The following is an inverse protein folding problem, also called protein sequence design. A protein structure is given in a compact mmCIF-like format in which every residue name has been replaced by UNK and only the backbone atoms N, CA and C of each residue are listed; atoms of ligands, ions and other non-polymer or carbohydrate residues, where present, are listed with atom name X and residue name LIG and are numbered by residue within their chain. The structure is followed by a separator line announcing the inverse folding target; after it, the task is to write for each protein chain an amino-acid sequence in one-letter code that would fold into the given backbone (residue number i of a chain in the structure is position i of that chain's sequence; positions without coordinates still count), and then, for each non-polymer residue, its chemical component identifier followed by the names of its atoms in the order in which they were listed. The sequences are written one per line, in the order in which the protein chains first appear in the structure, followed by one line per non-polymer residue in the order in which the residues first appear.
data_IF_235990618857
#
_entry.id   IF_235990618857
#
_cell.length_a   1.000
_cell.length_b   1.000
_cell.length_c   1.000
_cell.angle_alpha   90.00
_cell.angle_beta   90.00
_cell.angle_gamma   90.00
#
_symmetry.space_group_name_H-M   'P 1'
#
loop_
_entity.id
_entity.type
_entity.pdbx_description
1 polymer ?
#
# COMPACT_ATOMS: atom_id res chain seq x y z
N UNK A 1 -1.62 9.18 31.89
CA UNK A 1 -1.41 7.25 31.77
C UNK A 1 -1.79 6.63 30.45
N UNK A 2 -0.26 6.08 30.41
CA UNK A 2 -0.06 5.58 28.76
C UNK A 2 -1.10 4.62 28.42
N UNK A 3 -2.12 4.71 27.67
CA UNK A 3 -3.15 4.36 27.26
C UNK A 3 -2.57 3.03 26.12
N UNK A 4 -2.02 1.79 26.32
CA UNK A 4 -1.14 0.86 25.45
C UNK A 4 -2.41 0.20 24.61
N UNK A 5 -2.73 1.29 23.65
CA UNK A 5 -4.23 1.21 22.85
C UNK A 5 -3.89 1.02 21.38
N UNK A 6 -2.84 1.55 20.91
CA UNK A 6 -2.14 1.54 19.83
C UNK A 6 -1.53 0.63 19.53
N UNK A 7 -1.04 -0.52 18.86
CA UNK A 7 -0.28 -1.70 18.28
C UNK A 7 0.18 -1.33 17.31
N UNK A 8 -0.11 -0.45 16.49
CA UNK A 8 -0.23 -0.21 14.92
C UNK A 8 -0.76 0.67 14.54
N UNK A 9 0.24 1.69 13.43
CA UNK A 9 -0.10 2.74 12.86
C UNK A 9 -1.42 2.79 12.37
N UNK A 10 -1.86 1.74 11.35
CA UNK A 10 -3.40 1.79 10.68
C UNK A 10 -4.97 1.93 11.60
N UNK A 11 -4.57 1.41 13.23
CA UNK A 11 -5.50 1.59 14.04
C UNK A 11 -6.04 3.27 14.03
N UNK A 12 -4.99 4.01 14.31
CA UNK A 12 -4.82 5.42 14.84
C UNK A 12 -6.07 6.73 14.19
N UNK A 13 -6.32 6.18 12.81
CA UNK A 13 -7.01 6.77 12.19
C UNK A 13 -8.56 6.47 12.56
N UNK A 14 -8.93 5.13 11.99
CA UNK A 14 -10.42 4.87 12.93
C UNK A 14 -10.60 5.00 14.12
N UNK A 15 -9.38 5.06 15.39
CA UNK A 15 -10.16 5.25 16.53
C UNK A 15 -10.19 7.11 17.02
N UNK A 16 -9.32 7.44 16.21
CA UNK A 16 -9.32 8.95 16.35
C UNK A 16 -10.95 9.86 15.46
N UNK A 17 -11.39 8.94 14.74
CA UNK A 17 -12.69 9.09 13.99
C UNK A 17 -13.37 8.73 15.43
N UNK A 18 -13.33 7.39 16.07
CA UNK A 18 -14.41 7.21 16.87
C UNK A 18 -14.40 8.33 17.88
N UNK A 19 -13.50 8.65 18.38
CA UNK A 19 -13.24 9.48 19.80
C UNK A 19 -13.63 10.69 19.46
N UNK A 20 -13.43 11.42 18.02
CA UNK A 20 -14.12 12.92 18.05
C UNK A 20 -15.23 12.91 17.93
N UNK A 21 -15.84 12.06 16.64
CA UNK A 21 -17.23 11.91 16.49
C UNK A 21 -18.35 10.82 17.51
N UNK A 22 -17.77 10.56 18.47
CA UNK A 22 -18.97 10.02 19.62
C UNK A 22 -20.61 10.98 19.79
N UNK A 23 -19.91 12.25 19.73
CA UNK A 23 -21.03 12.57 19.86
C UNK A 23 -22.35 12.29 19.36
N UNK A 24 -21.80 12.42 17.85
CA UNK A 24 -23.70 11.88 16.86
C UNK A 24 -23.71 10.64 16.99
N UNK A 25 -24.92 10.08 17.21
CA UNK A 25 -25.45 9.15 17.14
C UNK A 25 -25.30 8.29 15.44
N UNK A 26 -24.54 7.27 15.17
CA UNK A 26 -24.89 7.08 13.79
C UNK A 26 -23.44 7.00 12.32
N UNK A 27 -23.26 8.51 13.15
CA UNK A 27 -22.06 8.63 12.67
C UNK A 27 -20.50 7.79 12.06
N UNK A 28 -20.22 7.46 12.75
CA UNK A 28 -19.14 5.96 12.73
C UNK A 28 -19.76 5.17 12.34
N UNK A 29 -20.96 4.40 12.22
CA UNK A 29 -21.68 3.54 11.39
C UNK A 29 -21.76 4.11 9.92
N UNK A 30 -22.14 5.29 9.57
CA UNK A 30 -21.66 6.08 8.58
C UNK A 30 -20.53 5.82 7.91
N UNK A 31 -19.71 6.36 8.92
CA UNK A 31 -17.95 6.32 7.90
C UNK A 31 -17.84 5.41 7.99
N UNK A 32 -17.82 3.86 8.41
CA UNK A 32 -17.08 2.67 7.86
C UNK A 32 -18.15 2.46 6.81
N UNK A 33 -19.07 2.50 7.11
CA UNK A 33 -20.06 1.49 5.59
C UNK A 33 -19.33 2.59 4.32
N UNK A 34 -19.02 3.91 4.30
CA UNK A 34 -18.44 4.87 3.18
C UNK A 34 -16.78 4.02 2.62
N UNK A 35 -16.53 3.83 3.94
CA UNK A 35 -14.88 3.39 3.43
C UNK A 35 -15.34 1.90 2.74
N UNK A 36 -16.13 0.78 3.42
CA UNK A 36 -16.10 -0.72 2.98
C UNK A 36 -16.68 -0.39 1.38
N UNK A 37 -17.81 0.24 1.02
CA UNK A 37 -18.34 1.11 -0.15
C UNK A 37 -17.21 1.11 -0.88
N UNK A 38 -16.18 2.20 -0.70
CA UNK A 38 -15.52 2.62 -1.57
C UNK A 38 -14.15 1.67 -1.74
N UNK A 39 -14.03 0.66 -0.52
CA UNK A 39 -12.83 -0.52 -0.74
C UNK A 39 -13.60 -1.44 -1.77
N UNK A 40 -14.68 -1.91 -2.01
CA UNK A 40 -15.46 -3.21 -2.90
C UNK A 40 -15.42 -2.60 -3.75
N UNK A 41 -15.99 -0.73 -4.25
CA UNK A 41 -15.90 -0.46 -5.46
C UNK A 41 -14.83 -0.50 -6.52
N UNK A 42 -13.76 -0.69 -5.45
CA UNK A 42 -12.05 -0.71 -6.18
C UNK A 42 -12.24 -2.10 -6.72
N UNK A 43 -11.97 -3.09 -5.56
CA UNK A 43 -12.02 -4.25 -5.59
C UNK A 43 -12.71 -5.35 -7.03
N UNK A 44 -14.30 -4.66 -7.24
CA UNK A 44 -15.02 -5.09 -7.87
C UNK A 44 -14.61 -4.29 -9.06
N UNK A 45 -14.20 -3.38 -9.38
CA UNK A 45 -13.76 -3.13 -10.82
C UNK A 45 -12.48 -3.37 -11.25
N UNK A 46 -11.72 -3.77 -10.11
CA UNK A 46 -10.67 -4.30 -10.48
C UNK A 46 -10.41 -5.77 -10.82
N UNK A 47 -11.44 -6.45 -10.47
CA UNK A 47 -11.83 -8.19 -10.76
C UNK A 47 -12.72 -8.06 -11.96
N UNK A 48 -13.23 -7.42 -12.35
CA UNK A 48 -14.12 -6.95 -13.63
C UNK A 48 -13.15 -6.93 -14.64
N UNK A 49 -12.18 -6.00 -14.44
CA UNK A 49 -11.28 -5.58 -15.56
C UNK A 49 -10.48 -6.86 -15.96
N UNK A 50 -9.56 -7.27 -14.73
CA UNK A 50 -9.08 -8.32 -14.53
C UNK A 50 -9.97 -9.33 -15.59
N UNK A 51 -10.54 -9.96 -15.40
CA UNK A 51 -11.67 -11.30 -15.48
C UNK A 51 -11.87 -10.71 -17.24
N UNK A 52 -11.89 -9.47 -17.79
CA UNK A 52 -12.28 -9.16 -19.33
C UNK A 52 -11.14 -8.98 -19.68
N UNK A 53 -9.91 -9.15 -19.19
CA UNK A 53 -8.19 -9.06 -19.66
C UNK A 53 -7.75 -10.31 -20.19
N UNK A 54 -8.57 -11.32 -18.97
CA UNK A 54 -8.26 -12.61 -18.96
C UNK A 54 -8.60 -13.48 -20.32
N UNK A 55 -10.06 -12.87 -20.25
CA UNK A 55 -11.31 -13.08 -21.68
C UNK A 55 -10.24 -12.76 -22.93
N UNK A 56 -10.37 -11.94 -22.96
CA UNK A 56 -9.75 -11.22 -24.43
C UNK A 56 -7.87 -11.81 -24.60
N UNK A 57 -7.15 -11.84 -23.62
CA UNK A 57 -5.71 -12.05 -23.88
C UNK A 57 -5.19 -13.19 -23.95
N UNK A 58 -6.00 -14.17 -23.14
CA UNK A 58 -5.79 -15.96 -22.74
C UNK A 58 -7.42 -16.86 -23.68
N UNK A 59 -8.22 -16.40 -23.14
CA UNK A 59 -9.17 -17.29 -24.02
C UNK A 59 -9.92 -17.26 -25.97
N UNK A 60 -9.93 -15.58 -25.92
CA UNK A 60 -10.33 -15.50 -27.37
C UNK A 60 -8.86 -16.05 -28.38
N UNK A 61 -8.02 -16.27 -28.19
CA UNK A 61 -7.01 -16.47 -28.83
C UNK A 61 -6.92 -18.00 -28.98
N UNK A 62 -6.96 -18.42 -27.79
CA UNK A 62 -6.95 -20.21 -27.64
C UNK A 62 -8.16 -20.67 -28.35
N UNK A 63 -9.71 -19.93 -28.27
CA UNK A 63 -10.75 -20.21 -28.46
C UNK A 63 -11.06 -19.95 -29.51
N UNK A 64 -10.49 -20.37 -30.83
CA UNK A 64 -10.94 -19.69 -32.80
C UNK A 64 -12.31 -19.41 -32.85
N UNK A 65 -12.65 -18.15 -32.90
CA UNK A 65 -13.18 -17.76 -33.65
C UNK A 65 -14.93 -17.34 -33.56
N UNK A 66 -15.57 -18.04 -32.35
CA UNK A 66 -17.12 -18.72 -32.59
C UNK A 66 -17.62 -18.76 -30.86
N UNK A 67 -17.24 -17.64 -30.11
CA UNK A 67 -17.71 -18.54 -28.68
C UNK A 67 -19.05 -17.28 -28.42
N UNK A 68 -20.29 -18.06 -28.12
CA UNK A 68 -21.15 -16.86 -28.07
C UNK A 68 -21.29 -15.95 -27.04
N UNK A 69 -21.93 -15.06 -26.97
CA UNK A 69 -21.87 -13.89 -25.94
C UNK A 69 -22.53 -14.41 -24.80
N UNK A 70 -23.19 -15.29 -24.55
CA UNK A 70 -23.60 -16.01 -23.11
C UNK A 70 -22.57 -17.26 -22.77
N UNK A 71 -21.80 -17.37 -23.49
CA UNK A 71 -21.09 -18.48 -22.85
C UNK A 71 -19.56 -17.61 -22.61
N UNK A 72 -19.28 -16.36 -23.49
CA UNK A 72 -18.21 -16.02 -22.62
C UNK A 72 -18.88 -15.36 -21.26
N UNK A 73 -20.29 -14.99 -20.92
CA UNK A 73 -20.60 -14.16 -20.12
C UNK A 73 -20.34 -15.26 -18.71
N UNK A 74 -20.49 -16.21 -18.92
CA UNK A 74 -20.74 -17.24 -18.43
C UNK A 74 -18.87 -17.07 -17.79
N UNK A 75 -18.05 -17.46 -18.87
CA UNK A 75 -16.92 -17.37 -18.41
C UNK A 75 -15.93 -16.24 -17.61
N UNK A 76 -16.35 -14.94 -17.94
CA UNK A 76 -16.18 -13.90 -17.19
C UNK A 76 -16.56 -14.08 -15.52
N UNK A 77 -17.99 -14.49 -15.42
CA UNK A 77 -18.45 -14.71 -14.57
C UNK A 77 -17.36 -15.82 -13.15
N UNK A 78 -17.09 -16.87 -14.21
CA UNK A 78 -16.28 -17.60 -13.20
C UNK A 78 -14.70 -17.22 -12.91
N UNK A 79 -14.24 -16.61 -14.00
CA UNK A 79 -12.79 -16.25 -13.59
C UNK A 79 -13.44 -15.03 -12.77
N UNK A 80 -13.99 -14.38 -12.88
CA UNK A 80 -14.38 -13.17 -11.42
C UNK A 80 -14.95 -13.76 -10.09
N UNK A 81 -15.28 -14.86 -9.76
CA UNK A 81 -14.82 -16.06 -9.06
C UNK A 81 -13.99 -16.27 -8.49
N UNK A 82 -13.23 -16.89 -9.14
CA UNK A 82 -11.83 -17.51 -8.92
C UNK A 82 -10.85 -16.11 -8.41
N UNK A 83 -10.83 -15.17 -8.74
CA UNK A 83 -10.51 -14.14 -8.52
C UNK A 83 -10.59 -13.64 -8.08
N UNK A 84 -11.87 -13.46 -6.85
CA UNK A 84 -12.03 -13.27 -5.77
C UNK A 84 -11.81 -14.18 -4.56
N UNK A 85 -11.69 -15.55 -4.99
CA UNK A 85 -11.06 -16.41 -3.85
C UNK A 85 -9.63 -16.42 -3.80
N UNK A 86 -9.10 -16.20 -4.64
CA UNK A 86 -7.53 -16.00 -5.10
C UNK A 86 -6.96 -14.25 -3.77
N UNK A 87 -7.90 -13.57 -3.66
CA UNK A 87 -8.20 -12.04 -3.47
C UNK A 87 -8.16 -12.53 -1.71
N UNK A 88 -8.62 -13.45 -1.54
CA UNK A 88 -9.18 -13.88 0.17
C UNK A 88 -7.85 -14.85 0.50
N UNK A 89 -7.37 -15.95 -0.20
CA UNK A 89 -5.83 -16.20 0.01
C UNK A 89 -4.84 -15.47 0.08
N UNK A 90 -4.91 -14.33 -0.85
CA UNK A 90 -3.70 -13.51 -0.48
C UNK A 90 -3.70 -12.85 0.73
N UNK A 91 -4.95 -12.33 1.27
CA UNK A 91 -5.02 -11.65 2.62
C UNK A 91 -4.32 -12.46 3.12
N UNK A 92 -4.58 -13.33 3.41
CA UNK A 92 -4.04 -14.35 4.19
C UNK A 92 -2.62 -14.49 4.48
N UNK A 93 -1.91 -14.66 3.19
CA UNK A 93 -0.77 -14.25 3.48
C UNK A 93 -0.09 -12.78 4.09
N UNK A 94 -0.83 -11.65 3.58
CA UNK A 94 -0.65 -10.50 3.93
C UNK A 94 -0.63 -10.32 5.08
N UNK A 95 -1.37 -11.39 5.73
CA UNK A 95 -1.53 -11.04 7.79
C UNK A 95 0.07 -10.98 8.25
N UNK A 96 0.23 -11.89 7.44
CA UNK A 96 2.30 -12.41 7.85
C UNK A 96 3.37 -11.25 7.57
N UNK A 97 3.07 -10.44 6.72
CA UNK A 97 3.82 -8.55 6.46
C UNK A 97 3.11 -7.97 7.57
N UNK A 98 4.40 -7.72 7.90
CA UNK A 98 4.38 -6.53 9.27
C UNK A 98 3.55 -5.09 8.51
N UNK A 99 3.85 -4.36 7.26
CA UNK A 99 3.91 -3.32 7.01
C UNK A 99 3.46 -3.42 5.29
N UNK A 100 2.09 -3.82 5.61
CA UNK A 100 1.03 -4.13 4.16
C UNK A 100 1.11 -2.46 3.25
N UNK A 101 0.94 -1.15 3.94
CA UNK A 101 0.53 -0.45 3.03
C UNK A 101 2.33 0.00 2.26
N UNK A 102 3.02 -0.37 2.95
CA UNK A 102 4.28 -0.09 2.32
C UNK A 102 4.59 -1.60 1.71
N UNK A 103 4.27 -2.75 1.70
CA UNK A 103 4.56 -3.49 0.57
C UNK A 103 3.33 -3.45 -0.45
N UNK A 104 2.41 -2.76 -0.51
CA UNK A 104 0.92 -2.23 -1.61
C UNK A 104 1.64 -1.41 -2.40
N UNK A 105 2.15 -0.34 -1.63
CA UNK A 105 2.77 0.76 -2.43
C UNK A 105 4.06 0.49 -3.19
N UNK A 106 4.81 -0.19 -2.62
CA UNK A 106 6.16 -1.59 -3.62
C UNK A 106 5.94 -1.96 -4.48
N UNK A 107 4.75 -2.82 -4.55
CA UNK A 107 4.63 -3.67 -5.84
C UNK A 107 3.28 -3.04 -6.55
N UNK A 108 2.89 -1.67 -6.14
CA UNK A 108 2.43 -0.89 -7.28
C UNK A 108 3.37 0.26 -8.11
N UNK A 109 4.44 0.52 -7.42
CA UNK A 109 5.49 1.15 -7.92
C UNK A 109 6.51 0.02 -8.70
N UNK A 110 6.33 -1.35 -8.25
CA UNK A 110 7.48 -2.19 -9.00
C UNK A 110 6.53 -2.67 -10.76
N UNK A 111 5.07 -2.64 -10.51
CA UNK A 111 4.55 -2.94 -11.12
C UNK A 111 3.89 -2.19 -12.57
N UNK A 112 3.87 -0.98 -12.07
CA UNK A 112 3.31 0.62 -12.03
C UNK A 112 4.34 0.80 -13.49
N UNK A 113 5.83 0.70 -12.99
CA UNK A 113 6.71 1.57 -13.25
C UNK A 113 6.81 1.53 -14.77
N UNK A 114 7.04 0.35 -15.46
CA UNK A 114 7.10 -0.62 -16.78
C UNK A 114 6.29 -0.51 -17.80
N UNK A 115 5.13 -0.03 -17.49
CA UNK A 115 3.63 -0.06 -18.11
C UNK A 115 3.60 1.22 -18.44
N UNK A 116 3.74 2.33 -17.31
CA UNK A 116 3.56 3.78 -17.72
C UNK A 116 4.88 4.02 -18.49
N UNK A 117 5.78 3.43 -18.27
CA UNK A 117 7.23 4.02 -19.26
C UNK A 117 6.82 3.17 -20.75
N UNK A 118 6.50 2.41 -20.79
CA UNK A 118 5.77 1.83 -22.11
C UNK A 118 4.76 2.57 -22.86
N UNK A 119 4.01 2.97 -21.85
CA UNK A 119 2.45 3.79 -22.40
C UNK A 119 3.41 5.14 -22.79
N UNK A 120 4.50 5.89 -22.46
CA UNK A 120 4.77 7.00 -22.28
C UNK A 120 5.85 6.76 -23.61
N UNK A 121 6.72 5.75 -24.15
CA UNK A 121 7.31 5.52 -25.07
C UNK A 121 6.67 4.96 -26.30
N UNK A 122 5.53 4.80 -26.20
CA UNK A 122 4.14 4.49 -27.73
C UNK A 122 3.58 5.78 -27.66
N UNK A 123 3.36 6.64 -26.98
CA UNK A 123 2.63 7.71 -26.84
C UNK A 123 3.55 9.11 -27.60
N UNK A 124 5.06 9.03 -27.79
CA UNK A 124 5.80 10.15 -28.18
C UNK A 124 6.88 9.62 -28.90
N UNK A 125 7.21 8.62 -29.24
CA UNK A 125 7.87 7.74 -30.14
C UNK A 125 7.24 7.66 -31.15
N UNK A 126 6.80 7.61 -32.72
CA UNK A 126 6.24 6.95 -33.63
C UNK A 126 6.69 5.82 -34.33
N UNK A 127 8.48 5.94 -33.84
CA UNK A 127 9.31 4.69 -34.26
C UNK A 127 9.54 3.82 -33.73
N UNK A 128 9.01 3.70 -32.34
CA UNK A 128 9.06 2.35 -31.77
C UNK A 128 8.67 1.28 -32.31
N UNK A 129 9.86 0.23 -31.92
CA UNK A 129 9.00 -1.04 -32.75
C UNK A 129 9.05 -1.89 -31.14
N UNK A 130 7.54 -3.05 -31.59
CA UNK A 130 6.90 -3.91 -30.88
C UNK A 130 8.35 -5.01 -29.90
N UNK A 131 9.08 -5.19 -30.86
CA UNK A 131 10.16 -6.18 -30.35
C UNK A 131 10.89 -5.58 -29.40
N UNK A 132 11.68 -3.99 -29.20
CA UNK A 132 12.43 -3.62 -28.50
C UNK A 132 11.75 -2.85 -27.76
N UNK A 133 9.82 -2.76 -27.52
CA UNK A 133 9.41 -2.68 -26.37
C UNK A 133 9.27 -3.44 -25.29
N UNK A 134 8.92 -4.92 -26.10
CA UNK A 134 8.58 -5.87 -25.11
C UNK A 134 10.41 -5.90 -24.82
N UNK A 135 11.28 -6.07 -24.95
CA UNK A 135 12.76 -7.00 -24.56
C UNK A 135 12.93 -5.07 -23.38
N UNK A 136 13.10 -4.04 -24.07
CA UNK A 136 13.26 -2.81 -23.21
C UNK A 136 12.49 -3.22 -21.71
N UNK A 137 11.29 -3.54 -21.72
CA UNK A 137 10.25 -3.49 -20.56
C UNK A 137 11.29 -4.89 -19.94
N UNK A 138 10.97 -5.83 -20.55
CA UNK A 138 11.87 -7.21 -19.61
C UNK A 138 13.12 -6.68 -19.04
N UNK A 139 13.88 -6.34 -20.07
CA UNK A 139 15.04 -5.82 -19.33
C UNK A 139 14.79 -5.08 -18.42
N UNK A 140 14.33 -3.80 -18.29
CA UNK A 140 14.23 -2.88 -17.30
C UNK A 140 13.52 -3.71 -15.64
N UNK A 141 12.42 -4.30 -16.41
CA UNK A 141 12.13 -5.14 -14.98
C UNK A 141 13.20 -5.81 -14.25
N UNK A 142 14.01 -6.65 -14.67
CA UNK A 142 14.82 -7.80 -14.03
C UNK A 142 16.21 -7.28 -14.06
N UNK A 143 16.90 -5.55 -14.45
CA UNK A 143 17.55 -5.11 -13.77
C UNK A 143 17.14 -3.93 -12.47
N UNK A 144 15.82 -3.67 -12.13
CA UNK A 144 15.54 -3.18 -11.01
C UNK A 144 14.91 -4.40 -9.88
N UNK A 145 15.00 -5.31 -10.62
CA UNK A 145 14.87 -6.45 -9.72
C UNK A 145 16.36 -6.79 -9.14
N UNK A 146 16.91 -6.47 -9.61
CA UNK A 146 18.02 -7.14 -9.12
C UNK A 146 19.14 -5.95 -8.86
N UNK A 147 18.59 -4.83 -8.91
CA UNK A 147 19.05 -3.28 -7.90
C UNK A 147 18.69 -4.15 -6.48
N UNK A 148 18.94 -4.77 -5.80
CA UNK A 148 18.61 -5.43 -4.58
C UNK A 148 18.28 -4.13 -3.40
N UNK A 149 17.29 -4.06 -3.02
CA UNK A 149 16.90 -3.34 -2.47
C UNK A 149 17.77 -3.12 -0.70
N UNK A 150 18.66 -3.94 -0.43
CA UNK A 150 19.28 -4.03 0.56
C UNK A 150 20.44 -2.30 0.50
N UNK A 151 20.74 -1.74 -0.51
CA UNK A 151 21.73 -0.84 -0.90
C UNK A 151 20.93 0.39 -1.00
N UNK A 152 19.91 0.52 -1.20
CA UNK A 152 19.06 2.25 -0.99
C UNK A 152 17.98 1.87 -0.16
N UNK A 153 17.62 1.01 0.48
CA UNK A 153 16.41 0.91 1.67
C UNK A 153 17.25 1.79 2.39
N UNK A 154 18.38 1.16 3.18
CA UNK A 154 18.67 1.95 4.24
C UNK A 154 18.94 3.33 4.40
N UNK A 155 19.36 3.93 3.27
CA UNK A 155 19.98 5.35 2.66
C UNK A 155 18.73 6.05 2.72
N UNK A 156 17.72 5.99 2.17
CA UNK A 156 16.02 6.53 2.20
C UNK A 156 16.03 6.23 3.30
N UNK A 157 15.70 5.00 3.93
CA UNK A 157 15.01 5.25 5.46
C UNK A 157 16.31 6.01 6.21
N UNK A 158 17.27 6.15 6.57
CA UNK A 158 18.13 6.91 7.47
C UNK A 158 18.00 8.55 7.17
N UNK A 159 17.80 8.97 5.76
CA UNK A 159 17.07 10.20 5.47
C UNK A 159 15.75 10.38 5.75
N UNK A 160 14.78 9.69 5.90
CA UNK A 160 13.61 10.10 6.05
C UNK A 160 13.33 10.05 7.62
N UNK A 161 13.85 9.22 8.48
CA UNK A 161 14.62 9.00 9.76
C UNK A 161 14.82 10.22 10.17
N UNK A 162 16.24 10.93 9.44
CA UNK A 162 16.74 12.31 10.22
C UNK A 162 15.76 13.11 10.11
N UNK A 163 15.28 13.15 8.93
CA UNK A 163 14.27 14.43 8.54
C UNK A 163 13.12 13.88 9.60
N UNK A 164 12.75 12.98 9.62
CA UNK A 164 11.39 12.91 10.91
C UNK A 164 11.81 13.44 11.89
N UNK A 165 12.87 12.92 12.63
CA UNK A 165 13.24 13.68 13.74
C UNK A 165 13.78 14.87 13.80
N UNK A 166 14.17 15.51 12.78
CA UNK A 166 14.05 17.18 12.61
C UNK A 166 13.34 17.70 12.18
N UNK A 167 12.09 17.16 12.08
CA UNK A 167 10.79 17.80 12.16
C UNK A 167 9.87 17.89 13.15
N UNK A 168 10.21 16.85 13.91
CA UNK A 168 9.47 16.51 15.28
C UNK A 168 10.29 17.29 16.24
N UNK A 169 11.72 17.47 16.08
CA UNK A 169 12.27 18.63 17.08
C UNK A 169 12.11 19.57 16.56
N UNK A 170 12.10 20.29 15.34
CA UNK A 170 11.32 21.61 14.84
C UNK A 170 9.98 21.94 15.12
N UNK A 171 8.89 21.13 15.79
CA UNK A 171 7.45 21.03 16.40
C UNK A 171 7.96 21.59 17.84
N UNK A 172 8.84 20.69 18.05
CA UNK A 172 8.90 20.81 19.73
C UNK A 172 9.35 22.04 19.81
N UNK A 173 10.28 22.21 19.29
CA UNK A 173 11.12 23.92 19.39
C UNK A 173 9.93 25.36 19.13
N UNK A 174 8.98 24.89 18.18
CA UNK A 174 8.15 25.86 17.85
C UNK A 174 6.91 25.83 19.01
N UNK A 175 6.37 24.47 19.46
CA UNK A 175 6.00 24.62 20.66
C UNK A 175 6.43 25.29 21.87
N UNK A 176 7.56 25.13 22.22
CA UNK A 176 7.91 26.08 23.18
C UNK A 176 8.75 27.73 22.72
N UNK A 177 8.90 27.58 21.80
CA UNK A 177 8.86 29.41 21.46
C UNK A 177 6.82 29.94 21.67
N UNK A 178 6.25 29.57 20.94
CA UNK A 178 4.94 29.57 21.53
C UNK A 178 4.46 30.01 22.60
N UNK A 179 4.57 29.08 23.47
CA UNK A 179 4.57 28.96 24.81
C UNK A 179 5.33 30.43 25.61
N UNK A 180 6.57 30.50 25.14
CA UNK A 180 7.14 32.24 25.61
C UNK A 180 6.50 33.12 24.90
N UNK A 181 6.59 32.95 23.64
CA UNK A 181 6.10 34.08 23.31
C UNK A 181 4.43 34.78 23.17
N UNK A 182 3.48 33.84 23.67
CA UNK A 182 2.29 33.96 24.20
C UNK A 182 2.00 33.90 25.63
N UNK A 183 2.81 33.52 26.23
CA UNK A 183 2.85 33.72 28.04
C UNK A 183 1.98 34.50 28.44
N UNK A 184 1.20 35.03 28.32
CA UNK A 184 0.43 36.26 28.67
C UNK A 184 -0.90 35.93 28.91
N UNK A 185 -1.48 34.95 27.43
CA UNK A 185 -2.75 35.31 27.38
C UNK A 185 -3.23 34.17 26.69
N UNK A 186 -3.75 32.60 27.68
CA UNK A 186 -4.91 32.35 27.48
C UNK A 186 -4.60 30.75 28.28
N UNK A 187 -5.27 31.21 29.80
CA UNK A 187 -5.51 29.51 30.58
C UNK A 187 -7.19 30.01 30.21
N UNK A 188 -7.78 28.80 29.53
CA UNK A 188 -8.51 28.38 30.76
C UNK A 188 -8.84 27.05 30.91
N UNK A 189 -8.74 26.54 32.48
CA UNK A 189 -8.47 25.50 33.52
C UNK A 189 -9.28 24.34 32.42
N UNK A 190 -8.69 23.09 32.40
CA UNK A 190 -9.53 22.24 31.91
C UNK A 190 -8.40 20.78 31.62
N UNK A 191 -7.80 20.19 32.15
CA UNK A 191 -7.14 18.23 32.01
C UNK A 191 -6.10 18.28 31.24
N UNK A 192 -5.48 17.23 31.92
CA UNK A 192 -4.52 16.47 31.85
C UNK A 192 -2.83 16.78 32.12
N UNK A 193 -2.78 17.06 33.12
CA UNK A 193 -1.07 16.22 34.04
C UNK A 193 -1.19 15.37 33.58
N UNK A 194 0.03 14.37 32.83
CA UNK A 194 0.29 12.98 32.88
C UNK A 194 -0.22 12.23 31.72
N UNK A 195 1.19 12.25 30.70
CA UNK A 195 1.65 11.50 30.33
C UNK A 195 3.39 10.93 30.08
N UNK A 196 3.76 10.18 30.45
CA UNK A 196 4.98 10.70 30.58
C UNK A 196 5.93 9.97 29.13
N UNK A 197 6.96 10.56 28.48
CA UNK A 197 7.25 10.51 27.29
C UNK A 197 7.93 8.61 27.12
N UNK A 198 7.04 8.45 26.39
CA UNK A 198 6.91 6.93 25.96
C UNK A 198 8.48 6.63 24.75
N UNK A 199 9.42 5.89 25.67
CA UNK A 199 10.64 5.57 24.40
C UNK A 199 10.37 4.85 23.03
N UNK A 200 10.94 5.39 21.98
CA UNK A 200 10.88 4.57 20.74
C UNK A 200 11.52 3.79 20.71
N UNK A 201 11.94 2.45 21.62
CA UNK A 201 13.02 1.80 21.50
C UNK A 201 12.33 0.43 21.25
N UNK A 202 10.49 0.26 20.80
CA UNK A 202 10.29 -1.13 21.45
C UNK A 202 9.49 -1.65 19.81
N UNK A 203 9.83 -0.46 18.76
CA UNK A 203 8.73 -1.23 17.45
C UNK A 203 9.44 -1.07 16.56
N UNK A 204 10.43 -2.42 16.83
CA UNK A 204 11.13 -2.93 15.39
C UNK A 204 10.91 -4.25 15.89
N UNK A 205 10.19 -5.23 15.27
CA UNK A 205 10.48 -6.61 15.56
C UNK A 205 12.09 -7.18 14.95
N UNK A 206 12.53 -7.32 16.17
CA UNK A 206 14.05 -8.17 15.32
C UNK A 206 14.11 -9.30 14.77
N UNK A 207 13.10 -9.95 14.01
CA UNK A 207 12.58 -10.95 13.48
C UNK A 207 11.76 -11.12 12.26
N UNK A 208 12.78 -9.89 11.30
CA UNK A 208 12.92 -10.23 9.80
C UNK A 208 13.97 -10.79 9.52
N UNK A 209 13.66 -12.22 8.73
CA UNK A 209 14.58 -12.63 8.15
C UNK A 209 14.41 -12.16 6.66
N UNK A 210 15.98 -12.36 6.42
CA UNK A 210 15.63 -10.75 4.51
C UNK A 210 14.65 -12.02 3.87
N UNK A 211 13.32 -11.17 3.05
CA UNK A 211 12.90 -11.56 2.04
C UNK A 211 13.77 -12.19 0.97
N UNK A 212 14.63 -11.97 0.74
CA UNK A 212 16.02 -12.08 0.18
C UNK A 212 16.06 -13.88 0.30
N UNK A 213 15.90 -14.44 1.90
CA UNK A 213 16.30 -15.88 1.84
C UNK A 213 14.75 -16.42 1.79
N UNK A 214 13.60 -15.86 1.08
CA UNK A 214 12.50 -16.89 1.11
C UNK A 214 12.40 -16.63 -0.61
N UNK A 215 13.05 -15.88 -1.10
CA UNK A 215 12.91 -15.66 -2.59
C UNK A 215 14.15 -16.91 -3.21
N UNK A 216 15.48 -16.73 -2.35
CA UNK A 216 16.01 -17.92 -2.82
C UNK A 216 15.73 -19.38 -2.24
N UNK A 217 14.91 -19.81 -1.47
CA UNK A 217 14.77 -20.79 -1.09
C UNK A 217 13.34 -21.76 -2.25
N UNK A 218 12.85 -20.37 -2.81
CA UNK A 218 11.68 -21.11 -3.80
C UNK A 218 12.38 -21.44 -4.79
N UNK A 219 13.22 -20.93 -5.67
CA UNK A 219 13.50 -20.88 -6.81
C UNK A 219 14.80 -21.77 -6.54
N UNK A 220 15.04 -22.20 -5.67
CA UNK A 220 16.07 -23.88 -5.43
C UNK A 220 17.89 -22.78 -6.21
N UNK A 221 17.95 -22.25 -6.02
CA UNK A 221 19.41 -21.72 -6.41
C UNK A 221 20.03 -21.43 -4.92
N UNK A 222 21.12 -22.34 -4.92
CA UNK A 222 21.66 -22.75 -3.71
C UNK A 222 23.19 -21.76 -4.32
#
# INVERSE_FOLDING_TARGET
MSTKRIERFDQLFPLYVIQSFSFIPGFVGLFIAGIFSGSLSTISSGINSLSAVTLQDFIRPFLSYKMSDSAATLIVKVVAVFYGLLSIALVLLAQQMGNILQATTALFGLLGSPVFGLFILGMFVPTANSKGAFWGTLLGQILIAEMDPTLYTPLVRKRVERLQRLHNENYCQKEEQDYHRNGVESAPIGTIGQLPPKSHSDLVPNNLKPISNIFSSMIGIR
#
